data_IF_512787292289
#
_entry.id   IF_512787292289
#
_cell.length_a   1.000
_cell.length_b   1.000
_cell.length_c   1.000
_cell.angle_alpha   90.00
_cell.angle_beta   90.00
_cell.angle_gamma   90.00
#
_symmetry.space_group_name_H-M   'P 1'
#
loop_
_entity.id
_entity.type
_entity.pdbx_description
1 polymer ?
#
# COMPACT_ATOMS: atom_id res chain seq x y z
N UNK A 1 -0.85 -5.37 -12.70
CA UNK A 1 0.31 -5.45 -12.68
C UNK A 1 1.26 -4.35 -13.36
N UNK A 2 1.44 -2.96 -12.78
CA UNK A 2 2.68 -2.08 -13.20
C UNK A 2 3.59 -2.28 -12.90
N UNK A 3 4.69 -2.67 -13.54
CA UNK A 3 5.95 -2.81 -13.14
C UNK A 3 7.04 -1.52 -13.72
N UNK A 4 7.96 -1.40 -13.52
CA UNK A 4 8.87 0.39 -14.09
C UNK A 4 9.82 -0.46 -14.36
N UNK A 5 11.17 0.34 -14.92
CA UNK A 5 11.90 -0.28 -15.17
C UNK A 5 13.06 0.61 -14.88
N UNK A 6 14.16 0.45 -13.74
CA UNK A 6 14.71 0.51 -13.07
C UNK A 6 15.97 -0.19 -13.13
N UNK A 7 17.59 1.23 -12.26
CA UNK A 7 18.72 0.69 -12.12
C UNK A 7 18.85 0.36 -10.83
N UNK A 8 18.63 -0.90 -10.95
CA UNK A 8 19.64 -1.17 -9.35
C UNK A 8 20.75 -1.82 -8.96
N UNK A 9 21.99 -1.66 -7.71
CA UNK A 9 23.29 -1.85 -8.18
C UNK A 9 23.78 -2.02 -9.62
N UNK A 10 23.67 -0.90 -10.34
CA UNK A 10 24.20 -1.02 -11.79
C UNK A 10 23.62 -1.79 -12.42
N UNK A 11 22.55 -3.00 -12.10
CA UNK A 11 21.79 -4.00 -13.26
C UNK A 11 20.44 -3.02 -13.80
N UNK A 12 20.23 -3.08 -15.36
CA UNK A 12 18.60 -2.88 -15.30
C UNK A 12 18.08 -4.37 -15.19
N UNK A 13 16.70 -3.86 -14.06
CA UNK A 13 15.75 -4.74 -13.55
C UNK A 13 14.22 -4.37 -13.89
N UNK A 14 13.50 -4.98 -14.24
CA UNK A 14 11.64 -4.56 -13.97
C UNK A 14 11.56 -4.79 -12.35
N UNK A 15 10.83 -3.92 -11.58
CA UNK A 15 10.65 -4.06 -10.26
C UNK A 15 9.33 -3.37 -10.08
N UNK A 16 8.43 -4.22 -9.48
CA UNK A 16 6.82 -3.32 -9.11
C UNK A 16 6.81 -1.72 -9.06
N UNK A 17 5.53 -1.02 -8.98
CA UNK A 17 5.61 0.02 -9.04
C UNK A 17 5.13 0.36 -7.32
N UNK A 18 5.73 1.40 -6.67
CA UNK A 18 5.17 1.98 -5.54
C UNK A 18 4.02 1.18 -5.34
N UNK A 19 2.97 2.15 -5.99
CA UNK A 19 1.19 1.92 -5.65
C UNK A 19 1.23 0.31 -6.23
N UNK A 20 1.49 -0.49 -6.77
CA UNK A 20 1.36 -2.24 -6.75
C UNK A 20 1.80 -2.80 -5.59
N UNK A 21 3.03 -2.14 -5.15
CA UNK A 21 3.72 -2.26 -3.78
C UNK A 21 2.59 -2.52 -2.57
N UNK A 22 2.35 -1.28 -2.54
CA UNK A 22 1.47 -1.02 -1.27
C UNK A 22 0.04 -1.62 -1.35
N UNK A 23 -0.67 -1.54 -2.72
CA UNK A 23 -2.08 -2.39 -2.95
C UNK A 23 -2.06 -3.96 -2.65
N UNK A 24 -0.70 -4.56 -3.22
CA UNK A 24 -0.17 -6.14 -3.05
C UNK A 24 -0.19 -6.45 -1.45
N UNK A 25 0.07 -5.34 -0.38
CA UNK A 25 0.45 -5.62 1.01
C UNK A 25 -1.04 -4.88 1.66
N UNK A 26 -1.88 -4.23 1.13
CA UNK A 26 -2.84 -4.01 1.68
C UNK A 26 -4.16 -5.14 1.39
N UNK A 27 -3.78 -6.16 0.49
CA UNK A 27 -4.67 -6.87 0.07
C UNK A 27 -4.75 -8.35 1.01
N UNK A 28 -3.33 -8.81 1.26
CA UNK A 28 -2.82 -10.15 1.52
C UNK A 28 -2.87 -9.86 3.03
N UNK A 29 -2.64 -8.94 3.32
CA UNK A 29 -1.17 -8.69 4.16
C UNK A 29 -1.52 -9.05 5.78
N UNK A 30 -0.76 -9.42 6.44
CA UNK A 30 -1.27 -8.49 8.32
C UNK A 30 -0.28 -7.67 8.71
N UNK A 31 -0.58 -7.79 9.92
CA UNK A 31 0.01 -6.32 11.04
C UNK A 31 1.67 -6.07 9.97
N UNK A 32 2.13 -6.83 9.95
CA UNK A 32 3.32 -6.48 9.09
C UNK A 32 3.57 -5.74 7.99
N UNK A 33 2.35 -6.80 7.09
CA UNK A 33 2.85 -6.19 5.82
C UNK A 33 2.09 -4.43 5.75
N UNK A 34 0.80 -4.03 6.83
CA UNK A 34 0.63 -2.97 6.52
C UNK A 34 1.53 -2.29 6.87
N UNK A 35 2.31 -2.17 8.11
CA UNK A 35 3.75 -1.32 8.37
C UNK A 35 4.60 -0.99 7.69
N UNK A 36 4.75 -2.47 6.64
CA UNK A 36 5.57 -1.93 5.26
C UNK A 36 4.91 -1.27 4.23
N UNK A 37 3.44 -1.05 3.95
CA UNK A 37 2.75 -0.38 3.30
C UNK A 37 2.87 1.27 3.94
N UNK A 38 2.37 1.42 5.21
CA UNK A 38 2.64 2.55 5.92
C UNK A 38 3.85 3.06 5.80
N UNK A 39 5.27 2.84 5.78
CA UNK A 39 6.59 3.03 5.82
C UNK A 39 7.15 3.73 4.29
N UNK A 40 6.04 2.60 3.26
CA UNK A 40 5.98 3.50 1.58
C UNK A 40 5.30 4.59 1.31
N UNK A 41 4.00 4.52 2.38
CA UNK A 41 3.30 5.68 2.05
C UNK A 41 4.15 7.01 2.43
N UNK A 42 4.75 6.68 3.73
CA UNK A 42 5.12 7.87 4.37
C UNK A 42 6.44 8.43 3.71
N UNK A 43 7.43 7.68 3.32
CA UNK A 43 8.73 7.82 2.43
C UNK A 43 8.43 8.53 1.23
N UNK A 44 7.01 8.19 0.48
CA UNK A 44 7.30 8.33 -1.07
C UNK A 44 5.86 9.22 -1.50
N UNK A 45 5.45 9.72 -0.24
CA UNK A 45 4.02 9.78 -0.56
C UNK A 45 3.56 11.02 -1.57
N UNK A 46 4.69 11.74 -2.15
CA UNK A 46 4.63 12.83 -2.48
C UNK A 46 4.90 12.31 -4.54
N UNK A 47 5.15 11.36 -4.52
CA UNK A 47 5.99 10.21 -5.90
C UNK A 47 4.50 9.22 -6.13
N UNK A 48 3.63 9.18 -5.23
CA UNK A 48 2.84 7.31 -5.42
C UNK A 48 1.66 8.72 -6.14
N UNK A 49 0.96 7.83 -7.10
CA UNK A 49 0.32 8.03 -7.78
C UNK A 49 -1.56 7.55 -6.99
N UNK A 50 -2.10 8.95 -6.06
CA UNK A 50 -2.83 8.28 -5.27
C UNK A 50 -4.45 8.21 -5.98
N UNK A 51 -4.72 8.93 -6.98
CA UNK A 51 -5.58 8.83 -7.76
C UNK A 51 -5.89 6.90 -8.29
N UNK A 52 -4.97 6.44 -8.78
CA UNK A 52 -4.93 5.41 -9.14
C UNK A 52 -4.82 4.47 -8.48
N UNK A 53 -4.02 4.42 -6.69
CA UNK A 53 -4.74 3.98 -5.40
C UNK A 53 -6.25 3.85 -5.41
N UNK A 54 -6.63 5.25 -5.17
CA UNK A 54 -7.98 4.77 -4.76
C UNK A 54 -9.09 4.31 -6.12
N UNK A 55 -8.82 4.83 -7.05
CA UNK A 55 -9.72 3.57 -7.59
C UNK A 55 -9.06 1.84 -8.26
N UNK A 56 -8.50 1.66 -7.68
CA UNK A 56 -7.72 0.24 -7.79
C UNK A 56 -8.22 -0.30 -6.58
N UNK A 57 -8.22 0.28 -5.06
CA UNK A 57 -8.79 -0.29 -3.78
C UNK A 57 -10.11 -0.19 -3.70
N UNK A 58 -10.84 0.42 -4.61
CA UNK A 58 -12.24 -0.39 -4.77
C UNK A 58 -12.41 -0.98 -5.69
N UNK A 59 -11.69 -1.28 -6.73
CA UNK A 59 -11.56 -2.27 -7.32
C UNK A 59 -11.26 -4.01 -6.62
N UNK A 60 -10.68 -3.65 -5.47
CA UNK A 60 -9.90 -4.72 -5.04
C UNK A 60 -10.95 -5.17 -3.55
N UNK A 61 -12.13 -4.04 -3.08
CA UNK A 61 -13.06 -4.35 -1.70
C UNK A 61 -11.74 -3.88 -0.34
N UNK A 62 -10.77 -3.34 -0.91
CA UNK A 62 -9.63 -2.70 0.33
C UNK A 62 -10.11 -1.46 0.75
N UNK A 63 -10.72 -0.68 0.51
CA UNK A 63 -11.31 1.14 0.68
C UNK A 63 -11.00 1.13 2.39
N UNK A 64 -11.38 0.23 3.25
CA UNK A 64 -11.34 0.32 4.68
C UNK A 64 -9.67 0.65 4.78
N UNK A 65 -8.60 -0.54 4.34
CA UNK A 65 -7.36 -0.26 4.97
C UNK A 65 -6.34 0.64 3.50
N UNK A 66 -7.03 0.92 2.82
CA UNK A 66 -6.24 2.11 2.40
C UNK A 66 -6.76 3.36 2.67
N UNK A 67 -8.22 3.46 3.69
CA UNK A 67 -8.72 4.57 4.14
C UNK A 67 -7.76 5.15 5.27
N UNK A 68 -7.29 3.43 6.36
CA UNK A 68 -6.30 3.79 7.40
C UNK A 68 -5.19 4.30 6.84
N UNK A 69 -4.29 3.46 5.91
CA UNK A 69 -3.15 3.64 5.69
C UNK A 69 -3.11 5.02 4.97
N UNK A 70 -4.34 5.71 4.26
CA UNK A 70 -4.52 7.57 4.11
C UNK A 70 -4.51 8.25 5.69
N UNK A 71 -4.64 7.84 6.73
CA UNK A 71 -4.68 8.60 7.78
C UNK A 71 -3.19 8.41 8.65
N UNK A 72 -2.38 7.40 8.57
CA UNK A 72 -1.30 7.81 8.81
C UNK A 72 -0.96 7.35 10.37
N UNK A 73 -1.89 6.29 10.50
CA UNK A 73 -2.36 5.87 12.08
C UNK A 73 -1.23 4.74 12.18
N UNK A 74 -0.15 4.95 13.07
CA UNK A 74 0.86 3.60 13.25
C UNK A 74 0.14 2.61 13.97
N UNK A 75 -0.68 2.78 14.74
CA UNK A 75 -1.50 1.11 15.60
C UNK A 75 -2.71 0.92 14.78
N UNK A 76 -2.66 0.65 13.83
CA UNK A 76 -3.71 -0.61 13.03
C UNK A 76 -4.37 -1.56 13.56
N UNK A 77 -3.76 -2.29 14.76
CA UNK A 77 -4.49 -3.79 15.32
C UNK A 77 -6.07 -3.41 16.30
N UNK A 78 -5.65 -1.80 16.23
CA UNK A 78 -7.02 -0.91 16.96
C UNK A 78 -8.10 -1.02 16.30
N UNK A 79 -7.65 -0.60 14.61
CA UNK A 79 -8.58 -0.43 13.55
C UNK A 79 -9.47 -2.26 13.00
N UNK A 80 -8.38 -3.02 12.88
CA UNK A 80 -8.28 -4.21 12.23
C UNK A 80 -9.29 -4.69 13.20
N UNK A 81 -8.99 -4.84 14.66
CA UNK A 81 -10.54 -5.39 15.38
C UNK A 81 -11.87 -4.61 15.36
N UNK A 82 -11.76 -3.60 15.16
CA UNK A 82 -12.95 -2.62 14.81
C UNK A 82 -13.81 -3.50 13.68
N UNK A 83 -12.59 -3.57 12.91
CA UNK A 83 -13.30 -4.56 11.31
C UNK A 83 -13.71 -5.63 11.68
N UNK A 84 -13.30 -6.61 12.36
CA UNK A 84 -13.66 -7.58 12.60
C UNK A 84 -14.87 -7.80 13.41
N UNK A 85 -15.41 -7.34 14.28
CA UNK A 85 -16.38 -6.91 14.71
C UNK A 85 -17.92 -6.19 13.95
N UNK A 86 -17.68 -6.09 12.57
CA UNK A 86 -18.68 -5.31 11.90
C UNK A 86 -19.20 -6.59 10.97
#
# INVERSE_FOLDING_TARGET
>A
KKRVRERLFGIECWVTSKEDFLLSKLVYGGWQDYTDALGCWLRFQNEIDKDYLEIVSKQLDIEPEYSLLKSGIDDPDDFFNRLRDQ
#
